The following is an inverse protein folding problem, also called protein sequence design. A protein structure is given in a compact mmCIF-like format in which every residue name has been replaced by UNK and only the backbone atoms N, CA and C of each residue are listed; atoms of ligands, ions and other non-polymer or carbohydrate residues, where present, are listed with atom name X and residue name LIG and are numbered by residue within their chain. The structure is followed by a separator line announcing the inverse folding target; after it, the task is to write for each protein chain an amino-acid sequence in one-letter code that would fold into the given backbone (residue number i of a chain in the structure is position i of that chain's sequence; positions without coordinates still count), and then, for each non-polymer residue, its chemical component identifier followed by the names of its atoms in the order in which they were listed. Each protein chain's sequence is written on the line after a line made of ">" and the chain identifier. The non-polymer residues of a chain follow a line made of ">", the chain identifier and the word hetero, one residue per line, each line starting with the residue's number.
data_IF_947529586890
#
_entry.id   IF_947529586890
#
_cell.length_a   1.000
_cell.length_b   1.000
_cell.length_c   1.000
_cell.angle_alpha   90.00
_cell.angle_beta   90.00
_cell.angle_gamma   90.00
#
_symmetry.space_group_name_H-M   'P 1'
#
loop_
_entity.id
_entity.type
_entity.pdbx_description
1 polymer ?
#
# COMPACT_ATOMS: atom_id res chain seq x y z
N UNK A 1 -6.16 -23.89 -0.67
CA UNK A 1 -7.70 -22.91 -0.14
C UNK A 1 -7.61 -21.61 -0.79
N UNK A 2 -8.66 -21.13 -1.25
CA UNK A 2 -8.65 -19.85 -2.06
C UNK A 2 -9.29 -18.73 -1.17
N UNK A 3 -8.53 -17.86 -0.69
CA UNK A 3 -8.40 -16.86 0.64
C UNK A 3 -9.26 -15.84 -0.42
N UNK A 4 -10.10 -15.90 -0.33
CA UNK A 4 -11.32 -14.55 -0.66
C UNK A 4 -11.17 -13.70 -0.46
N UNK A 5 -11.00 -12.31 -1.45
CA UNK A 5 -10.92 -10.90 -1.07
C UNK A 5 -12.19 -11.15 -0.61
N UNK A 6 -12.37 -10.01 0.68
CA UNK A 6 -13.60 -9.82 1.65
C UNK A 6 -14.52 -9.13 0.33
N UNK A 7 -15.64 -9.23 0.55
CA UNK A 7 -16.50 -8.39 0.26
C UNK A 7 -16.86 -7.06 0.49
N UNK A 8 -16.82 -5.72 -0.37
CA UNK A 8 -16.82 -4.15 -0.12
C UNK A 8 -17.51 -3.91 1.22
N UNK A 9 -19.05 -4.52 1.58
CA UNK A 9 -19.69 -5.00 3.14
C UNK A 9 -19.01 -5.40 4.24
N UNK A 10 -17.99 -6.06 4.15
CA UNK A 10 -16.97 -6.88 4.89
C UNK A 10 -16.02 -5.96 5.31
N UNK A 11 -15.55 -4.92 4.29
CA UNK A 11 -14.29 -4.32 4.74
C UNK A 11 -14.93 -3.10 4.69
N UNK A 12 -16.58 -2.53 4.71
CA UNK A 12 -16.98 -1.30 5.55
C UNK A 12 -17.21 -1.94 7.03
N UNK A 13 -18.10 -3.09 7.31
CA UNK A 13 -18.11 -3.64 9.22
C UNK A 13 -16.58 -3.40 9.34
N UNK A 14 -15.47 -3.69 8.78
CA UNK A 14 -14.07 -3.47 9.28
C UNK A 14 -13.83 -2.20 10.12
N UNK A 15 -13.85 -1.22 9.16
CA UNK A 15 -14.26 0.25 9.19
C UNK A 15 -15.15 0.19 10.38
N UNK A 16 -16.31 0.10 10.50
CA UNK A 16 -17.52 0.94 11.54
C UNK A 16 -16.67 -0.25 12.75
N UNK A 17 -16.69 -1.27 12.80
CA UNK A 17 -16.01 -1.96 13.73
C UNK A 17 -14.79 -1.48 14.76
N UNK A 18 -14.39 -0.14 14.11
CA UNK A 18 -12.90 0.51 13.86
C UNK A 18 -11.50 -0.52 14.45
N UNK A 19 -11.79 -1.78 13.55
CA UNK A 19 -10.70 -2.70 13.79
C UNK A 19 -9.05 -2.15 13.40
N UNK A 20 -9.52 -1.44 12.05
CA UNK A 20 -8.27 -0.95 11.74
C UNK A 20 -7.13 -0.78 12.65
N UNK A 21 -7.50 0.15 13.70
CA UNK A 21 -6.73 0.73 14.56
C UNK A 21 -6.13 -0.27 15.28
N UNK A 22 -6.31 -1.30 15.42
CA UNK A 22 -6.04 -2.32 16.54
C UNK A 22 -5.04 -2.77 15.55
N UNK A 23 -5.22 -3.28 14.65
CA UNK A 23 -4.65 -4.27 13.64
C UNK A 23 -2.98 -2.94 12.67
N UNK A 24 -3.58 -1.57 13.24
CA UNK A 24 -2.51 -0.93 12.58
C UNK A 24 -1.29 -0.93 14.14
N UNK A 25 -1.74 -0.98 15.07
CA UNK A 25 -0.85 -1.18 16.61
C UNK A 25 0.05 -2.86 16.21
N UNK A 26 -0.64 -3.55 16.17
CA UNK A 26 0.02 -4.81 15.91
C UNK A 26 1.41 -4.45 15.08
N UNK A 27 1.01 -3.95 14.09
CA UNK A 27 1.73 -4.18 12.40
C UNK A 27 2.85 -3.01 12.97
N UNK A 28 2.92 -2.32 14.17
CA UNK A 28 4.02 -1.67 14.90
C UNK A 28 4.87 -2.28 15.60
N UNK A 29 4.06 -2.60 16.71
CA UNK A 29 4.57 -3.68 17.96
C UNK A 29 4.46 -4.93 17.65
N UNK A 30 3.97 -5.53 17.22
CA UNK A 30 3.82 -7.29 17.28
C UNK A 30 5.41 -7.72 16.73
N UNK A 31 5.18 -8.89 17.13
CA UNK A 31 6.51 -10.02 16.19
C UNK A 31 6.51 -9.91 14.67
N UNK A 32 7.63 -10.24 14.16
CA UNK A 32 7.17 -10.43 12.88
C UNK A 32 6.30 -10.82 11.54
N UNK A 33 5.69 -12.19 12.37
CA UNK A 33 4.85 -13.14 11.58
C UNK A 33 3.49 -12.39 12.14
N UNK A 34 3.18 -11.64 12.90
CA UNK A 34 1.84 -11.10 13.37
C UNK A 34 1.76 -10.06 12.56
N UNK A 35 3.21 -9.15 12.49
CA UNK A 35 3.13 -7.42 11.60
C UNK A 35 2.98 -8.13 9.80
N UNK A 36 3.19 -9.38 9.66
CA UNK A 36 2.94 -9.89 8.19
C UNK A 36 1.62 -9.85 8.02
N UNK A 37 0.42 -11.09 8.93
CA UNK A 37 -0.75 -10.96 8.89
C UNK A 37 -1.63 -9.94 9.09
N UNK A 38 -1.44 -8.94 9.99
CA UNK A 38 -1.54 -7.58 10.53
C UNK A 38 -1.10 -6.90 8.81
N UNK A 39 -0.09 -6.62 8.30
CA UNK A 39 0.00 -6.06 7.17
C UNK A 39 -0.78 -6.75 5.91
N UNK A 40 -1.21 -7.98 5.89
CA UNK A 40 -1.61 -8.51 4.86
C UNK A 40 -3.74 -8.17 4.85
N UNK A 41 -3.95 -8.32 6.11
CA UNK A 41 -4.84 -7.69 6.87
C UNK A 41 -5.51 -6.45 6.24
N UNK A 42 -4.65 -5.53 6.39
CA UNK A 42 -4.84 -4.15 6.21
C UNK A 42 -4.44 -4.22 4.54
N UNK A 43 -3.97 -4.89 3.69
CA UNK A 43 -4.02 -5.11 1.91
C UNK A 43 -5.30 -5.12 1.40
N UNK A 44 -6.12 -5.72 1.90
CA UNK A 44 -7.07 -7.12 1.35
C UNK A 44 -8.05 -5.20 1.28
N UNK A 45 -8.46 -4.73 2.43
CA UNK A 45 -9.18 -3.60 2.36
C UNK A 45 -9.17 -2.31 1.34
N UNK A 46 -7.48 -2.57 0.99
CA UNK A 46 -6.90 -1.88 0.40
C UNK A 46 -7.04 -1.86 -1.32
N UNK A 47 -7.00 -3.35 -1.16
CA UNK A 47 -7.10 -4.05 -2.72
C UNK A 47 -8.04 -3.75 -3.37
N UNK A 48 -9.40 -3.93 -2.38
CA UNK A 48 -11.06 -4.20 -2.59
C UNK A 48 -11.94 -3.14 -2.36
N UNK A 49 -11.20 -2.02 -1.76
CA UNK A 49 -12.47 -1.25 -1.16
C UNK A 49 -12.23 -0.13 -2.63
N UNK A 50 -13.91 0.88 -2.30
CA UNK A 50 -13.82 1.77 -2.62
C UNK A 50 -12.85 2.64 -2.49
N UNK A 51 -12.50 4.02 -3.35
CA UNK A 51 -11.56 4.83 -2.84
C UNK A 51 -11.96 5.72 -1.58
N UNK A 52 -13.12 6.31 -1.34
CA UNK A 52 -13.40 6.13 0.13
C UNK A 52 -13.03 5.59 1.58
N UNK A 53 -13.42 3.90 1.21
CA UNK A 53 -13.10 3.19 2.18
C UNK A 53 -11.70 3.19 3.00
N UNK A 54 -10.53 2.96 1.14
CA UNK A 54 -9.05 3.06 1.15
C UNK A 54 -8.55 4.51 1.67
N UNK A 55 -9.22 5.95 1.36
CA UNK A 55 -8.97 7.18 2.43
C UNK A 55 -9.23 7.20 3.66
N UNK A 56 -10.56 6.72 4.08
CA UNK A 56 -10.87 5.90 5.85
C UNK A 56 -9.48 5.23 6.77
N UNK A 57 -9.64 4.31 5.49
CA UNK A 57 -8.04 3.42 6.22
C UNK A 57 -7.14 4.09 6.40
N UNK A 58 -6.90 4.67 5.41
CA UNK A 58 -5.54 5.11 5.44
C UNK A 58 -5.17 6.66 6.56
N UNK A 59 -6.51 7.52 6.57
CA UNK A 59 -6.61 8.06 7.60
C UNK A 59 -6.23 7.72 8.90
N UNK A 60 -6.50 6.60 8.93
CA UNK A 60 -6.65 5.79 10.64
C UNK A 60 -5.26 5.28 10.44
N UNK A 61 -4.43 5.20 9.77
CA UNK A 61 -3.20 4.23 9.21
C UNK A 61 -2.12 4.89 8.75
N UNK A 62 -2.02 5.30 8.28
CA UNK A 62 -0.74 6.19 7.43
C UNK A 62 0.47 6.22 7.90
N UNK A 63 0.76 5.20 8.82
CA UNK A 63 1.37 4.34 8.95
C UNK A 63 2.21 3.30 8.80
N UNK A 64 0.75 2.68 7.51
CA UNK A 64 0.89 1.11 7.32
C UNK A 64 1.91 1.19 5.87
N UNK A 65 2.39 2.14 5.26
CA UNK A 65 3.29 2.43 4.19
C UNK A 65 4.35 1.55 4.43
N UNK A 66 4.94 1.85 5.59
CA UNK A 66 6.34 1.35 6.42
C UNK A 66 5.95 -0.29 6.21
N UNK A 67 5.30 -1.05 7.09
CA UNK A 67 5.21 -2.09 6.98
C UNK A 67 4.82 -2.91 5.86
N UNK A 68 4.33 -2.17 5.08
CA UNK A 68 4.05 -2.70 3.55
C UNK A 68 5.00 -2.73 2.28
N UNK A 69 5.94 -2.00 2.88
CA UNK A 69 7.45 -2.00 2.05
C UNK A 69 8.27 -2.64 2.64
N UNK A 70 8.38 -2.72 3.71
CA UNK A 70 8.94 -4.10 4.06
C UNK A 70 8.31 -5.47 4.04
N UNK A 71 7.77 -5.75 4.00
CA UNK A 71 7.12 -6.69 2.90
C UNK A 71 7.53 -6.92 2.08
N UNK A 72 8.08 -6.05 1.13
CA UNK A 72 8.10 -6.31 -0.40
C UNK A 72 9.88 -6.79 -0.02
N UNK A 73 10.24 -6.95 0.96
CA UNK A 73 11.49 -7.94 0.88
C UNK A 73 10.77 -9.76 1.07
N UNK A 74 10.25 -10.01 1.43
CA UNK A 74 9.43 -11.46 1.95
C UNK A 74 9.38 -12.26 0.66
N UNK A 75 10.11 -13.35 0.40
CA UNK A 75 10.42 -14.49 -0.70
C UNK A 75 8.87 -14.86 -0.99
N UNK A 76 7.80 -14.61 -0.85
CA UNK A 76 6.73 -14.93 -1.30
C UNK A 76 6.00 -14.03 -2.54
N UNK A 77 6.07 -14.05 -3.59
CA UNK A 77 5.14 -14.11 -5.04
C UNK A 77 4.21 -13.48 -4.53
N UNK A 78 2.61 -13.84 -4.01
CA UNK A 78 1.71 -13.46 -3.86
C UNK A 78 1.75 -12.16 -2.75
N UNK A 79 2.38 -12.04 -1.95
CA UNK A 79 2.26 -10.99 -0.42
C UNK A 79 2.80 -9.74 -1.50
N UNK A 80 3.91 -9.97 -2.38
CA UNK A 80 4.51 -9.16 -2.81
C UNK A 80 3.45 -8.42 -3.50
N UNK A 81 2.67 -8.89 -4.69
CA UNK A 81 1.94 -8.88 -5.52
C UNK A 81 0.60 -7.91 -4.64
N UNK A 82 0.53 -8.53 -3.29
CA UNK A 82 -0.81 -7.83 -2.65
C UNK A 82 -0.53 -6.75 -2.19
N UNK A 83 1.22 -6.48 -1.95
CA UNK A 83 1.79 -5.28 -0.80
C UNK A 83 1.58 -4.02 -2.10
N UNK A 84 2.00 -4.44 -3.30
CA UNK A 84 2.35 -3.93 -4.85
C UNK A 84 1.02 -3.29 -5.02
N UNK A 85 0.07 -4.23 -5.41
CA UNK A 85 -1.11 -3.44 -5.35
C UNK A 85 -1.97 -2.62 -4.45
N UNK A 86 -1.73 -3.07 -3.28
CA UNK A 86 -1.83 -2.00 -2.18
C UNK A 86 -1.44 -0.58 -2.43
N UNK A 87 -0.13 -0.54 -2.64
CA UNK A 87 0.70 0.95 -2.38
C UNK A 87 0.18 1.74 -3.56
N UNK A 88 -0.13 1.18 -5.53
CA UNK A 88 -0.66 1.49 -6.06
C UNK A 88 -1.79 2.20 -6.00
N UNK A 89 -3.13 1.64 -5.57
CA UNK A 89 -4.46 2.24 -4.82
C UNK A 89 -3.96 3.34 -3.90
N UNK A 90 -3.07 2.88 -3.12
CA UNK A 90 -2.82 4.51 -2.15
C UNK A 90 -2.20 5.52 -3.01
N UNK A 91 -1.38 5.23 -3.90
CA UNK A 91 -1.00 6.48 -4.92
C UNK A 91 -2.39 7.11 -5.45
N UNK A 92 -3.43 6.01 -6.49
CA UNK A 92 -4.39 6.72 -6.75
C UNK A 92 -4.78 7.51 -6.10
N UNK A 93 -5.68 7.08 -4.57
CA UNK A 93 -6.20 7.68 -3.60
C UNK A 93 -5.33 8.86 -3.41
N UNK A 94 -4.38 9.20 -3.12
CA UNK A 94 -3.35 10.36 -3.16
C UNK A 94 -3.48 11.31 -4.01
N UNK A 95 -3.49 10.90 -5.19
CA UNK A 95 -3.69 11.48 -6.56
C UNK A 95 -4.98 12.37 -7.21
N UNK A 96 -6.30 11.45 -6.42
CA UNK A 96 -7.25 12.18 -6.16
C UNK A 96 -7.80 13.36 -5.56
N UNK A 97 -7.02 13.17 -3.99
CA UNK A 97 -7.04 14.01 -3.01
C UNK A 97 -6.15 15.54 -3.74
N UNK A 98 -5.11 14.88 -4.13
CA UNK A 98 -4.27 16.23 -4.96
C UNK A 98 -4.68 17.07 -5.96
N UNK A 99 -5.90 16.18 -6.80
CA UNK A 99 -6.72 16.99 -7.78
C UNK A 99 -7.78 17.64 -6.96
N UNK A 100 -8.29 17.35 -5.90
CA UNK A 100 -9.55 18.05 -5.18
C UNK A 100 -8.79 19.63 -4.76
N UNK A 101 -7.75 19.72 -4.40
CA UNK A 101 -7.40 20.87 -3.24
C UNK A 101 -6.91 21.87 -4.33
N UNK A 102 -6.52 21.48 -5.71
CA UNK A 102 -6.14 22.83 -6.77
C UNK A 102 -5.09 23.54 -5.89
N UNK A 103 -3.89 23.25 -5.78
CA UNK A 103 -2.31 24.49 -5.87
C UNK A 103 -1.38 23.35 -5.56
N UNK A 104 -1.12 22.73 -6.80
CA UNK A 104 0.86 22.40 -6.51
C UNK A 104 1.25 21.63 -5.39
N UNK A 105 -0.14 20.57 -4.88
CA UNK A 105 0.18 19.99 -3.80
C UNK A 105 0.66 18.46 -3.88
N UNK A 106 2.03 17.79 -3.20
CA UNK A 106 2.39 16.86 -3.66
C UNK A 106 1.41 16.11 -3.27
N UNK A 107 1.48 14.41 -3.78
CA UNK A 107 0.99 13.17 -3.39
C UNK A 107 1.63 12.60 -1.70
N UNK A 108 0.88 13.32 -0.79
CA UNK A 108 1.48 12.95 0.40
C UNK A 108 1.74 11.65 1.03
N UNK A 109 1.05 10.25 0.07
CA UNK A 109 1.54 8.97 0.04
C UNK A 109 2.90 8.48 -0.95
N UNK A 110 2.82 9.15 -1.36
CA UNK A 110 4.23 9.09 -2.15
C UNK A 110 5.25 9.40 -1.87
N UNK A 111 5.22 10.73 -1.09
CA UNK A 111 6.32 10.80 -0.02
C UNK A 111 6.36 9.94 1.29
N UNK A 112 5.76 9.46 1.76
CA UNK A 112 5.58 8.48 3.07
C UNK A 112 6.01 7.05 2.32
N UNK A 113 5.73 6.38 1.15
CA UNK A 113 6.34 5.79 0.66
C UNK A 113 7.68 5.61 0.28
N UNK A 114 8.24 6.99 -0.27
CA UNK A 114 9.73 6.95 -0.09
C UNK A 114 10.54 7.25 1.16
N UNK A 115 9.97 7.64 1.88
CA UNK A 115 10.22 7.71 3.34
C UNK A 115 10.62 6.30 4.18
N UNK A 116 9.71 5.50 3.63
CA UNK A 116 9.68 3.60 4.10
C UNK A 116 11.05 3.21 3.42
N UNK A 117 12.11 3.12 1.99
CA UNK A 117 12.24 3.12 1.41
C UNK A 117 12.05 1.88 0.26
N UNK A 118 10.21 2.63 0.02
CA UNK A 118 9.78 1.66 -1.25
C UNK A 118 9.99 1.75 -2.16
N UNK A 119 10.91 2.51 -2.50
CA UNK A 119 11.07 2.60 -4.16
C UNK A 119 12.57 1.37 -4.08
N UNK A 120 13.21 1.69 -3.49
CA UNK A 120 14.90 0.93 -3.50
C UNK A 120 13.87 -0.76 -3.24
N UNK A 121 13.10 -1.01 -2.46
CA UNK A 121 12.71 -1.69 -2.27
C UNK A 121 11.77 -3.03 -3.42
N UNK A 122 11.22 -1.77 -4.16
CA UNK A 122 10.35 -1.99 -5.36
C UNK A 122 11.84 -2.30 -6.80
N UNK A 123 12.72 -1.94 -6.76
CA UNK A 123 13.64 -1.74 -7.41
C UNK A 123 14.12 -3.21 -7.19
N UNK A 124 14.43 -3.19 -6.24
CA UNK A 124 15.42 -4.69 -5.44
C UNK A 124 14.34 -5.98 -5.74
N UNK A 125 13.26 -5.99 -5.71
CA UNK A 125 12.45 -7.34 -5.82
C UNK A 125 13.56 -8.33 -7.39
N UNK A 126 13.53 -9.28 -6.23
CA UNK A 126 13.70 -10.55 -7.01
C UNK A 126 13.12 -10.46 -8.59
N UNK A 127 13.44 -10.70 -9.61
CA UNK A 127 13.05 -10.40 -11.27
C UNK A 127 12.60 -12.20 -11.10
N UNK A 128 11.25 -12.19 -10.89
CA UNK A 128 11.14 -13.69 -10.79
C UNK A 128 10.53 -13.68 -12.09
N UNK A 129 11.25 -14.88 -12.49
CA UNK A 129 11.15 -14.97 -14.65
C UNK A 129 9.70 -15.99 -14.97
N UNK A 130 8.65 -15.61 -13.93
CA UNK A 130 7.17 -16.02 -14.40
C UNK A 130 6.55 -14.36 -14.16
N UNK A 131 5.89 -13.92 -15.16
CA UNK A 131 5.11 -12.97 -15.45
C UNK A 131 5.54 -11.43 -15.81
N UNK A 132 5.86 -11.25 -16.84
CA UNK A 132 6.37 -10.09 -17.33
C UNK A 132 5.30 -8.65 -17.39
N UNK A 133 4.05 -9.25 -17.14
CA UNK A 133 2.99 -8.22 -16.15
C UNK A 133 3.28 -7.51 -14.95
N UNK A 134 4.29 -8.50 -13.97
CA UNK A 134 4.10 -8.09 -12.51
C UNK A 134 5.09 -7.42 -12.78
N UNK A 135 6.17 -7.79 -13.10
CA UNK A 135 7.67 -6.81 -13.61
C UNK A 135 7.48 -5.96 -14.07
N UNK A 136 6.43 -5.48 -15.02
CA UNK A 136 6.70 -4.09 -15.68
C UNK A 136 4.90 -3.27 -14.48
N UNK A 137 4.31 -3.79 -14.15
CA UNK A 137 3.67 -3.22 -13.18
C UNK A 137 4.95 -2.49 -12.22
N UNK A 138 5.42 -3.28 -11.46
CA UNK A 138 6.09 -3.02 -10.48
C UNK A 138 7.17 -1.65 -10.64
N UNK A 139 7.40 -1.81 -12.29
CA UNK A 139 8.78 -0.80 -12.81
C UNK A 139 7.77 0.49 -13.27
N UNK A 140 6.55 0.51 -13.39
CA UNK A 140 6.05 1.82 -13.59
C UNK A 140 5.73 2.28 -12.36
N UNK A 141 5.34 1.36 -11.39
CA UNK A 141 5.09 1.73 -9.97
C UNK A 141 6.01 3.02 -9.20
N UNK A 142 7.06 2.40 -9.67
CA UNK A 142 8.69 2.78 -8.98
C UNK A 142 8.44 4.11 -9.84
N UNK A 143 8.28 4.05 -11.00
CA UNK A 143 8.57 5.10 -12.15
C UNK A 143 7.58 6.22 -11.73
N UNK A 144 6.36 6.38 -11.25
CA UNK A 144 6.02 6.85 -11.06
C UNK A 144 5.99 7.52 -9.95
N UNK A 145 6.41 7.00 -8.47
CA UNK A 145 7.38 7.64 -7.45
C UNK A 145 8.39 8.20 -7.64
N UNK A 146 8.97 8.00 -8.81
CA UNK A 146 10.33 9.18 -8.68
C UNK A 146 9.48 10.01 -9.38
N UNK A 147 8.95 10.38 -10.53
CA UNK A 147 8.05 11.93 -10.99
C UNK A 147 7.67 12.21 -10.39
N UNK A 148 6.82 11.92 -8.76
CA UNK A 148 6.20 12.37 -8.08
C UNK A 148 7.07 13.00 -7.35
N UNK A 149 8.31 12.49 -6.57
CA UNK A 149 9.48 12.67 -5.90
C UNK A 149 10.12 14.15 -6.98
N UNK A 150 10.21 14.02 -7.83
CA UNK A 150 11.03 15.19 -8.83
C UNK A 150 10.18 16.29 -8.62
N UNK A 151 8.73 15.94 -8.08
CA UNK A 151 7.97 17.45 -8.15
C UNK A 151 7.80 18.06 -6.87
N UNK A 152 8.69 16.96 -5.70
CA UNK A 152 8.34 17.54 -4.57
C UNK A 152 10.16 17.86 -4.02
N UNK A 153 11.44 18.43 -4.99
CA UNK A 153 12.54 18.93 -4.82
C UNK A 153 12.43 20.53 -5.80
N UNK A 154 11.05 21.25 -6.55
CA UNK A 154 11.51 22.78 -5.96
C UNK A 154 10.77 23.40 -5.02
#
# INVERSE_FOLDING_TARGET
>A
MKKKKGNKEQIQEVIENCIISPVVELCLNAEFEAKKEAAWALSNPISGGTLEQIKFVMSQGCIMTKPLCDLLVCSDPKVILACLIALENILEVGEVEKNLVDTGSVNVFAKMIDEANGKEKIENLPICNDNDNKISFSQSLASRIQEEKKMLKL
#
